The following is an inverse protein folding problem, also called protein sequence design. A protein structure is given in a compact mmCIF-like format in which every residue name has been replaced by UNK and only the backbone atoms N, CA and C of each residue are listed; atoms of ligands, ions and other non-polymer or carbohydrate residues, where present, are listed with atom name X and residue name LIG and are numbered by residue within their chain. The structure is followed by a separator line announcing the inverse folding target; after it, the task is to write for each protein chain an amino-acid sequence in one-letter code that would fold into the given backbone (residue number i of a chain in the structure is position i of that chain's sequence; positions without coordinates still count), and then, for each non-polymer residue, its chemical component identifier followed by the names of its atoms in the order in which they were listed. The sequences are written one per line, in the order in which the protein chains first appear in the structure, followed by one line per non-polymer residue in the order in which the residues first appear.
data_IF_668535083306
#
_entry.id   IF_668535083306
#
_cell.length_a   1.000
_cell.length_b   1.000
_cell.length_c   1.000
_cell.angle_alpha   90.00
_cell.angle_beta   90.00
_cell.angle_gamma   90.00
#
_symmetry.space_group_name_H-M   'P 1'
#
loop_
_entity.id
_entity.type
_entity.pdbx_description
1 polymer ?
#
# COMPACT_ATOMS: atom_id res chain seq x y z
N UNK A 1 -22.57 -53.32 16.85
CA UNK A 1 -23.15 -52.45 16.99
C UNK A 1 -22.01 -51.24 17.08
N UNK A 2 -21.80 -50.44 15.57
CA UNK A 2 -20.79 -49.20 15.60
C UNK A 2 -21.59 -48.24 15.62
N UNK A 3 -20.39 -47.45 16.27
CA UNK A 3 -20.69 -46.18 16.93
C UNK A 3 -20.58 -45.36 15.37
N UNK A 4 -21.46 -44.19 15.24
CA UNK A 4 -21.15 -43.59 14.08
C UNK A 4 -20.41 -42.23 14.20
N UNK A 5 -19.15 -42.38 13.71
CA UNK A 5 -18.66 -41.20 14.18
C UNK A 5 -18.97 -39.72 13.88
N UNK A 6 -19.95 -38.86 14.32
CA UNK A 6 -20.53 -37.90 13.75
C UNK A 6 -19.76 -36.61 13.70
N UNK A 7 -19.42 -36.17 12.37
CA UNK A 7 -18.46 -34.82 12.15
C UNK A 7 -19.03 -33.84 12.99
N UNK A 8 -18.57 -32.83 13.92
CA UNK A 8 -18.97 -31.77 14.46
C UNK A 8 -19.06 -30.44 13.96
N UNK A 9 -20.48 -29.61 13.78
CA UNK A 9 -21.07 -28.93 12.59
C UNK A 9 -20.76 -27.66 13.49
N UNK A 10 -19.90 -27.42 14.57
CA UNK A 10 -20.03 -26.54 15.18
C UNK A 10 -18.79 -25.60 15.17
N UNK A 11 -18.15 -26.05 14.22
CA UNK A 11 -16.23 -25.31 14.05
C UNK A 11 -16.44 -24.79 12.33
N UNK A 12 -17.24 -25.80 11.52
CA UNK A 12 -17.75 -24.80 10.30
C UNK A 12 -18.17 -23.48 10.41
N UNK A 13 -19.37 -23.78 10.89
CA UNK A 13 -20.75 -22.70 11.17
C UNK A 13 -19.52 -21.30 11.75
N UNK A 14 -19.41 -21.76 12.71
CA UNK A 14 -18.04 -20.11 13.27
C UNK A 14 -17.22 -19.61 12.38
N UNK A 15 -16.72 -20.35 11.81
CA UNK A 15 -15.40 -19.99 10.86
C UNK A 15 -16.37 -19.45 9.44
N UNK A 16 -17.36 -20.00 8.61
CA UNK A 16 -18.20 -18.83 7.87
C UNK A 16 -18.52 -18.04 8.65
N UNK A 17 -18.97 -17.63 9.44
CA UNK A 17 -19.78 -16.21 10.51
C UNK A 17 -18.23 -15.69 10.32
N UNK A 18 -17.29 -15.90 10.68
CA UNK A 18 -16.16 -14.98 10.74
C UNK A 18 -15.62 -14.49 9.73
N UNK A 19 -15.35 -15.08 8.45
CA UNK A 19 -15.18 -14.77 7.12
C UNK A 19 -16.41 -13.47 6.60
N UNK A 20 -17.72 -14.17 6.90
CA UNK A 20 -19.00 -13.16 6.35
C UNK A 20 -18.80 -11.59 7.05
N UNK A 21 -18.35 -12.25 8.45
CA UNK A 21 -18.20 -10.45 8.80
C UNK A 21 -16.59 -9.91 8.67
N UNK A 22 -15.94 -10.48 8.50
CA UNK A 22 -14.39 -9.90 7.81
C UNK A 22 -14.63 -9.45 6.57
N UNK A 23 -15.36 -10.22 5.39
CA UNK A 23 -15.87 -9.65 4.19
C UNK A 23 -16.97 -8.40 4.25
N UNK A 24 -17.32 -8.42 5.30
CA UNK A 24 -18.47 -7.12 5.28
C UNK A 24 -17.48 -6.03 6.01
N UNK A 25 -16.88 -6.30 6.90
CA UNK A 25 -16.27 -5.08 7.31
C UNK A 25 -15.16 -4.66 6.42
N UNK A 26 -14.65 -5.42 5.57
CA UNK A 26 -13.57 -4.96 4.27
C UNK A 26 -14.65 -4.08 3.32
N UNK A 27 -15.87 -4.45 3.24
CA UNK A 27 -16.53 -3.98 1.95
C UNK A 27 -16.97 -3.13 2.56
N UNK A 28 -17.55 -2.75 3.63
CA UNK A 28 -17.88 -1.33 4.17
C UNK A 28 -16.22 -0.61 4.02
N UNK A 29 -15.18 -0.74 4.71
CA UNK A 29 -14.21 0.14 4.43
C UNK A 29 -13.60 0.12 2.98
N UNK A 30 -13.64 -0.41 1.91
CA UNK A 30 -13.43 -0.40 0.77
C UNK A 30 -14.88 0.90 -0.14
N UNK A 31 -16.08 0.72 0.43
CA UNK A 31 -17.14 1.64 -0.70
C UNK A 31 -17.15 2.67 0.27
N UNK A 32 -16.60 3.02 1.49
CA UNK A 32 -16.19 4.50 2.44
C UNK A 32 -14.80 5.12 2.08
N UNK A 33 -13.79 4.26 1.68
CA UNK A 33 -12.63 4.91 1.31
C UNK A 33 -13.04 5.77 -0.60
N UNK A 34 -13.38 4.48 -1.11
CA UNK A 34 -13.74 5.13 -2.75
C UNK A 34 -15.01 5.78 -2.26
N UNK A 35 -15.50 6.39 -1.68
CA UNK A 35 -16.74 7.69 -1.87
C UNK A 35 -15.87 8.86 -1.28
N UNK A 36 -14.64 8.43 -0.23
CA UNK A 36 -14.48 9.82 -0.15
C UNK A 36 -12.99 10.04 -1.37
N UNK A 37 -12.32 9.38 -1.88
CA UNK A 37 -11.37 9.45 -2.78
C UNK A 37 -12.55 10.30 -4.02
N UNK A 38 -13.75 9.65 -4.70
CA UNK A 38 -14.36 9.91 -5.17
C UNK A 38 -15.05 11.33 -5.59
N UNK A 39 -15.13 11.47 -3.34
CA UNK A 39 -15.40 13.36 -3.27
C UNK A 39 -14.50 14.00 -3.67
N UNK A 40 -13.35 14.06 -3.17
CA UNK A 40 -12.22 14.81 -3.35
C UNK A 40 -12.08 14.81 -4.85
N UNK A 41 -11.69 13.82 -5.81
CA UNK A 41 -11.53 13.65 -7.17
C UNK A 41 -12.97 14.68 -7.59
N UNK A 42 -13.96 14.53 -7.03
CA UNK A 42 -15.46 15.42 -7.89
C UNK A 42 -14.55 17.20 -7.71
N UNK A 43 -14.55 17.22 -6.17
CA UNK A 43 -13.90 18.58 -5.62
C UNK A 43 -12.90 19.12 -6.63
N UNK A 44 -11.60 18.14 -7.01
CA UNK A 44 -10.48 18.77 -7.80
C UNK A 44 -10.92 19.09 -9.17
N UNK A 45 -11.79 17.78 -9.57
CA UNK A 45 -12.34 18.58 -11.30
C UNK A 45 -13.38 19.56 -11.34
N UNK A 46 -14.13 20.31 -10.37
CA UNK A 46 -14.74 21.17 -10.62
C UNK A 46 -14.12 22.73 -10.18
N UNK A 47 -12.71 22.04 -9.15
CA UNK A 47 -12.20 23.23 -9.14
C UNK A 47 -11.96 23.57 -10.39
N UNK A 48 -10.77 22.77 -11.36
CA UNK A 48 -10.25 23.28 -12.38
C UNK A 48 -11.16 23.95 -13.55
N UNK A 49 -12.34 23.29 -13.74
CA UNK A 49 -13.09 23.92 -14.48
C UNK A 49 -13.54 25.93 -13.98
N UNK A 50 -13.06 26.33 -13.10
CA UNK A 50 -12.69 27.84 -12.48
C UNK A 50 -11.74 28.20 -12.80
N UNK A 51 -12.03 29.87 -13.37
CA UNK A 51 -10.80 30.64 -13.79
C UNK A 51 -10.02 30.77 -12.72
N UNK A 52 -10.81 30.26 -11.26
CA UNK A 52 -9.26 30.67 -9.99
C UNK A 52 -8.44 29.18 -10.08
N UNK A 53 -9.43 27.92 -10.25
CA UNK A 53 -8.76 26.67 -9.96
C UNK A 53 -6.91 26.67 -11.27
N UNK A 54 -7.39 27.30 -12.65
CA UNK A 54 -5.75 27.28 -13.71
C UNK A 54 -5.00 28.23 -13.11
N UNK A 55 -4.94 29.08 -11.90
CA UNK A 55 -3.93 29.91 -11.19
C UNK A 55 -3.38 29.58 -9.63
N UNK A 56 -4.09 28.58 -9.68
CA UNK A 56 -4.16 28.01 -7.51
C UNK A 56 -4.05 26.16 -8.32
N UNK A 57 -3.34 25.89 -9.23
CA UNK A 57 -2.75 24.40 -9.06
C UNK A 57 -2.07 23.99 -7.75
N UNK A 58 -2.10 24.28 -7.07
CA UNK A 58 -1.15 23.92 -5.65
C UNK A 58 -2.46 23.17 -4.84
N UNK A 59 -3.54 23.38 -5.37
CA UNK A 59 -5.03 22.82 -4.57
C UNK A 59 -5.18 21.39 -5.31
N UNK A 60 -5.10 21.36 -6.79
CA UNK A 60 -5.44 20.26 -7.20
C UNK A 60 -4.65 19.39 -6.40
N UNK A 61 -2.99 19.79 -6.53
CA UNK A 61 -1.67 18.68 -6.01
C UNK A 61 -2.20 18.42 -4.79
N UNK A 62 -2.26 19.19 -3.53
CA UNK A 62 -2.89 18.88 -2.39
C UNK A 62 -4.27 17.83 -2.46
N UNK A 63 -4.99 17.90 -3.28
CA UNK A 63 -6.28 16.95 -3.96
C UNK A 63 -5.61 15.62 -4.22
N UNK A 64 -4.82 15.94 -5.02
CA UNK A 64 -4.24 14.80 -5.68
C UNK A 64 -3.13 13.53 -4.39
N UNK A 65 -2.29 14.86 -3.61
CA UNK A 65 -2.32 13.92 -2.92
C UNK A 65 -2.58 13.38 -1.40
N UNK A 66 -3.84 13.76 -1.02
CA UNK A 66 -5.23 13.31 -0.34
C UNK A 66 -5.79 11.80 -1.07
N UNK A 67 -5.87 12.35 -2.07
CA UNK A 67 -6.70 10.79 -3.04
C UNK A 67 -4.97 9.92 -2.90
N UNK A 68 -3.84 10.05 -3.22
CA UNK A 68 -2.78 8.74 -3.10
C UNK A 68 -2.91 8.65 -1.60
N UNK A 69 -2.95 9.25 -0.52
CA UNK A 69 -2.73 8.85 1.30
C UNK A 69 -3.99 8.05 1.57
N UNK A 70 -5.22 8.59 1.36
CA UNK A 70 -6.57 8.09 1.41
C UNK A 70 -6.80 6.59 0.46
N UNK A 71 -5.98 6.47 -0.96
CA UNK A 71 -6.11 5.03 -1.15
C UNK A 71 -4.84 4.10 -0.59
N UNK A 72 -3.44 4.44 -0.33
CA UNK A 72 -2.40 4.16 0.50
C UNK A 72 -3.48 3.75 2.34
N UNK A 73 -3.78 4.21 2.75
CA UNK A 73 -4.53 3.93 3.85
C UNK A 73 -5.38 2.19 3.66
N UNK A 74 -6.43 2.93 2.34
CA UNK A 74 -7.85 2.04 2.68
C UNK A 74 -6.81 0.64 1.78
N UNK A 75 -5.73 0.56 1.19
CA UNK A 75 -4.75 -0.80 0.60
C UNK A 75 -4.62 -0.84 2.10
N UNK A 76 -3.32 -0.19 2.79
CA UNK A 76 -2.99 -1.04 3.88
C UNK A 76 -4.21 -1.59 5.06
N UNK A 77 -5.03 -1.25 5.10
CA UNK A 77 -5.83 -2.03 5.95
C UNK A 77 -7.05 -3.18 5.27
N UNK A 78 -7.21 -2.96 4.08
CA UNK A 78 -7.88 -4.08 3.46
C UNK A 78 -6.50 -5.28 3.23
N UNK A 79 -4.90 -4.66 3.00
CA UNK A 79 -4.10 -5.59 3.16
C UNK A 79 -4.13 -6.56 5.28
N UNK A 80 -4.51 -5.76 5.53
CA UNK A 80 -3.90 -6.34 6.99
C UNK A 80 -5.53 -7.46 7.35
N UNK A 81 -6.28 -7.06 6.97
CA UNK A 81 -7.42 -8.09 7.02
C UNK A 81 -7.36 -9.22 6.25
N UNK A 82 -6.74 -8.65 4.85
CA UNK A 82 -6.68 -9.96 4.05
C UNK A 82 -5.29 -10.89 4.54
N UNK A 83 -4.18 -10.36 5.31
CA UNK A 83 -3.39 -11.42 5.92
C UNK A 83 -3.49 -12.07 7.11
N UNK A 84 -4.74 -11.41 7.61
CA UNK A 84 -5.34 -12.01 9.40
C UNK A 84 -5.87 -13.23 8.90
N UNK A 85 -6.45 -12.81 7.61
CA UNK A 85 -7.05 -14.07 6.62
C UNK A 85 -6.35 -15.20 6.36
N UNK A 86 -4.99 -14.91 5.78
CA UNK A 86 -4.53 -15.61 5.15
C UNK A 86 -3.85 -15.77 3.80
N UNK A 87 -4.79 -14.68 3.29
CA UNK A 87 -4.98 -14.30 1.86
C UNK A 87 -4.88 -12.89 1.44
N UNK A 88 -3.66 -12.23 1.90
CA UNK A 88 -2.71 -10.88 1.53
C UNK A 88 -2.06 -11.06 0.13
N UNK A 89 -2.60 -9.98 -0.10
CA UNK A 89 -2.07 -9.42 -1.63
C UNK A 89 -0.73 -9.40 -1.42
N UNK A 90 -0.19 -10.10 -2.64
CA UNK A 90 1.57 -9.47 -2.67
C UNK A 90 1.40 -8.70 -4.03
N UNK A 91 2.14 -7.38 -3.74
CA UNK A 91 2.63 -6.95 -4.99
C UNK A 91 3.87 -7.39 -5.50
N UNK A 92 3.83 -7.89 -6.32
CA UNK A 92 5.03 -8.45 -6.82
C UNK A 92 6.08 -7.38 -7.59
N UNK A 93 5.03 -6.33 -8.20
CA UNK A 93 5.75 -5.25 -9.06
C UNK A 93 6.29 -4.10 -8.23
N UNK A 94 6.10 -4.11 -6.85
CA UNK A 94 6.04 -2.77 -5.84
C UNK A 94 7.53 -4.13 -5.09
N UNK A 95 7.46 -4.96 -4.87
CA UNK A 95 8.60 -5.88 -4.44
C UNK A 95 9.87 -5.66 -5.35
N UNK A 96 9.43 -5.82 -6.68
CA UNK A 96 10.85 -5.73 -7.58
C UNK A 96 11.38 -3.95 -7.77
N UNK A 97 10.44 -3.05 -7.53
CA UNK A 97 10.74 -1.74 -7.62
C UNK A 97 11.87 -1.42 -6.25
N UNK A 98 11.13 -2.00 -5.04
CA UNK A 98 12.12 -1.96 -3.64
C UNK A 98 13.32 -2.28 -3.88
N UNK A 99 13.47 -3.64 -4.50
CA UNK A 99 14.85 -4.13 -4.65
C UNK A 99 15.55 -3.89 -5.80
N UNK A 100 14.69 -3.29 -6.64
CA UNK A 100 15.52 -2.34 -7.67
C UNK A 100 16.19 -1.32 -6.90
N UNK A 101 15.16 0.06 -6.23
CA UNK A 101 15.62 1.09 -5.38
C UNK A 101 16.98 0.70 -4.67
N UNK A 102 16.73 -0.09 -3.70
CA UNK A 102 17.66 -1.11 -2.78
C UNK A 102 19.12 -1.38 -3.79
N UNK A 103 19.16 -1.89 -4.72
CA UNK A 103 20.38 -2.42 -5.11
C UNK A 103 21.21 -0.58 -5.54
N UNK A 104 19.94 0.29 -6.16
CA UNK A 104 20.68 1.44 -6.28
C UNK A 104 21.54 2.21 -5.45
N UNK A 105 20.57 2.27 -4.04
CA UNK A 105 21.04 2.77 -3.09
C UNK A 105 22.42 2.15 -2.64
N UNK A 106 22.58 0.64 -2.48
CA UNK A 106 24.07 -0.06 -2.34
C UNK A 106 25.07 0.20 -3.58
N UNK A 107 24.72 -0.25 -4.25
CA UNK A 107 25.71 0.58 -5.64
C UNK A 107 26.00 2.12 -5.34
N UNK A 108 25.51 2.67 -5.37
CA UNK A 108 25.95 4.21 -4.55
C UNK A 108 26.52 4.09 -3.50
N UNK A 109 26.53 3.31 -2.55
CA UNK A 109 27.68 3.56 -0.93
C UNK A 109 28.16 3.06 -1.34
N UNK A 110 28.76 1.56 -2.42
CA UNK A 110 29.80 1.40 -2.59
C UNK A 110 30.95 2.04 -3.85
N UNK A 111 30.09 2.99 -4.56
CA UNK A 111 31.25 3.82 -5.38
C UNK A 111 31.49 5.36 -4.47
N UNK A 112 30.91 5.66 -2.92
CA UNK A 112 31.63 6.28 -1.90
C UNK A 112 32.51 5.73 -1.37
N UNK A 113 32.47 4.39 -1.24
CA UNK A 113 33.92 3.82 0.03
C UNK A 113 35.01 3.36 -1.25
N UNK A 114 34.54 3.70 -2.67
CA UNK A 114 35.65 2.44 -3.59
C UNK A 114 36.53 4.20 -4.23
N UNK A 115 36.15 5.44 -3.48
CA UNK A 115 36.58 6.85 -3.88
C UNK A 115 37.93 6.77 -3.04
N UNK A 116 39.15 6.49 -4.20
CA UNK A 116 40.80 6.56 -3.70
C UNK A 116 40.68 8.16 -2.97
N UNK A 117 41.53 8.14 -1.79
CA UNK A 117 42.09 9.20 -1.00
C UNK A 117 43.31 9.70 -1.81
N UNK A 118 43.01 10.94 -2.23
CA UNK A 118 44.33 11.61 -3.28
C UNK A 118 44.99 12.18 -2.25
N UNK A 119 46.48 11.01 -2.27
CA UNK A 119 47.98 11.84 -1.83
C UNK A 119 48.12 10.52 -0.94
N UNK A 120 48.49 9.54 -1.08
CA UNK A 120 49.45 8.54 -0.77
C UNK A 120 50.20 8.19 -1.53
N UNK A 121 50.65 8.50 -2.33
CA UNK A 121 52.29 8.18 -3.37
C UNK A 121 53.66 8.49 -2.04
N UNK A 122 53.35 7.19 -1.79
CA UNK A 122 54.83 7.35 -0.50
C UNK A 122 56.26 7.79 -1.50
N UNK A 123 56.24 9.05 -1.23
CA UNK A 123 58.01 9.58 -1.16
C UNK A 123 58.86 8.72 -0.57
N UNK A 124 59.24 7.30 -0.79
CA UNK A 124 60.59 6.91 0.30
C UNK A 124 61.49 6.91 -0.41
N UNK A 125 62.32 7.92 0.45
CA UNK A 125 63.96 8.09 -0.18
C UNK A 125 64.78 6.81 -0.03
#
# INVERSE_FOLDING_TARGET
MNPTTQPTPAKDSHSTRQLSNALTQVDHLVQQGCAEISAIAQLALAWLETPKGHRHMDVVARALQSIRDSAETLADYAGTEAQAMGCGFEDAAEMRRAEAAEAAAQAMAQLFERRPVPGQDGSSS
#
